data_IF_908046096349
#
_entry.id   IF_908046096349
#
_cell.length_a   1.000
_cell.length_b   1.000
_cell.length_c   1.000
_cell.angle_alpha   90.00
_cell.angle_beta   90.00
_cell.angle_gamma   90.00
#
_symmetry.space_group_name_H-M   'P 1'
#
loop_
_entity.id
_entity.type
_entity.pdbx_description
1 polymer ?
#
# COMPACT_ATOMS: atom_id res chain seq x y z
N UNK A 1 6.64 23.22 -10.08
CA UNK A 1 6.91 22.90 -8.61
C UNK A 1 7.69 21.51 -9.34
N UNK A 2 9.25 21.91 -9.63
CA UNK A 2 10.52 20.82 -10.26
C UNK A 2 10.56 19.57 -8.97
N UNK A 3 10.08 18.39 -8.98
CA UNK A 3 11.04 17.34 -8.47
C UNK A 3 10.63 15.77 -9.00
N UNK A 4 10.68 15.77 -10.49
CA UNK A 4 10.36 14.35 -10.95
C UNK A 4 11.44 12.83 -10.44
N UNK A 5 10.39 12.90 -9.26
CA UNK A 5 11.07 11.16 -9.25
C UNK A 5 9.89 10.45 -10.17
N UNK A 6 10.57 10.04 -11.33
CA UNK A 6 9.40 8.82 -11.99
C UNK A 6 8.65 8.08 -11.02
N UNK A 7 8.61 7.67 -10.33
CA UNK A 7 7.86 6.46 -9.66
C UNK A 7 6.35 7.67 -8.39
N UNK A 8 6.81 8.47 -7.84
CA UNK A 8 5.69 9.78 -7.69
C UNK A 8 4.62 9.73 -9.13
N UNK A 9 5.11 10.18 -10.22
CA UNK A 9 4.27 10.52 -11.34
C UNK A 9 3.55 9.40 -11.53
N UNK A 10 4.02 8.50 -11.94
CA UNK A 10 3.12 6.95 -12.07
C UNK A 10 2.39 6.58 -10.84
N UNK A 11 2.63 6.95 -9.70
CA UNK A 11 1.71 6.57 -8.40
C UNK A 11 0.87 7.33 -8.40
N UNK A 12 1.23 9.03 -8.20
CA UNK A 12 0.09 9.82 -8.11
C UNK A 12 -1.18 9.47 -7.95
N UNK A 13 -1.78 8.94 -8.45
CA UNK A 13 -3.17 8.57 -8.66
C UNK A 13 -3.33 7.65 -7.40
N UNK A 14 -2.69 7.03 -6.94
CA UNK A 14 -2.92 5.68 -6.37
C UNK A 14 -2.32 6.09 -4.96
N UNK A 15 -1.51 6.73 -4.85
CA UNK A 15 -0.62 6.80 -3.10
C UNK A 15 -1.46 7.90 -2.41
N UNK A 16 -2.22 8.73 -2.40
CA UNK A 16 -4.11 9.30 -1.72
C UNK A 16 -4.25 7.88 -1.27
N UNK A 17 -5.20 7.47 -2.27
CA UNK A 17 -5.84 6.28 -1.26
C UNK A 17 -5.24 5.43 -0.44
N UNK A 18 -3.75 4.89 -1.15
CA UNK A 18 -3.24 4.15 0.10
C UNK A 18 -2.67 4.95 1.39
N UNK A 19 -2.24 6.37 1.23
CA UNK A 19 -2.29 7.22 2.39
C UNK A 19 -3.78 7.10 3.73
N UNK A 20 -5.24 7.24 2.75
CA UNK A 20 -6.24 7.24 3.58
C UNK A 20 -6.41 6.12 4.16
N UNK A 21 -6.74 5.04 3.21
CA UNK A 21 -6.82 3.46 3.82
C UNK A 21 -5.84 3.15 5.05
N UNK A 22 -4.67 3.44 5.02
CA UNK A 22 -3.36 3.17 6.04
C UNK A 22 -3.74 4.06 7.47
N UNK A 23 -4.20 5.23 7.28
CA UNK A 23 -4.33 6.12 7.97
C UNK A 23 -5.66 5.95 8.81
N UNK A 24 -6.74 5.47 8.22
CA UNK A 24 -7.89 4.36 8.67
C UNK A 24 -7.76 3.60 9.64
N UNK A 25 -6.87 2.77 8.71
CA UNK A 25 -6.34 1.65 9.44
C UNK A 25 -5.75 1.77 11.02
N UNK A 26 -4.83 2.42 10.92
CA UNK A 26 -4.50 3.04 11.77
C UNK A 26 -4.69 3.09 13.07
N UNK A 27 -5.84 4.55 13.00
CA UNK A 27 -7.01 5.07 13.80
C UNK A 27 -8.04 3.88 14.55
N UNK A 28 -8.17 3.06 13.42
CA UNK A 28 -9.10 2.11 14.00
C UNK A 28 -8.59 0.87 15.01
N UNK A 29 -7.10 0.68 14.33
CA UNK A 29 -6.10 0.16 15.00
C UNK A 29 -5.79 0.97 16.90
N UNK A 30 -5.51 2.27 16.39
CA UNK A 30 -5.34 2.56 18.16
C UNK A 30 -7.18 2.52 18.79
N UNK A 31 -8.18 3.21 18.01
CA UNK A 31 -9.62 2.36 18.78
C UNK A 31 -9.34 1.25 19.41
N UNK A 32 -9.09 -0.37 18.55
CA UNK A 32 -9.12 -1.21 19.68
C UNK A 32 -8.33 -1.37 20.58
N UNK A 33 -6.99 -0.75 20.31
CA UNK A 33 -6.33 -1.15 21.99
C UNK A 33 -6.45 0.10 22.83
N UNK A 34 -7.11 1.44 22.64
CA UNK A 34 -7.71 2.55 24.09
C UNK A 34 -9.02 1.79 24.18
N UNK A 35 -10.11 1.58 23.16
CA UNK A 35 -11.39 2.03 23.41
C UNK A 35 -12.02 0.99 24.51
N UNK A 36 -13.05 1.28 25.14
CA UNK A 36 -13.27 -0.14 26.11
C UNK A 36 -14.31 -1.31 24.71
N UNK A 37 -14.01 -2.24 25.33
CA UNK A 37 -14.59 -3.44 24.47
C UNK A 37 -16.15 -3.41 23.83
N UNK A 38 -16.83 -2.80 24.78
CA UNK A 38 -18.52 -1.99 24.06
C UNK A 38 -18.61 -1.44 23.05
N UNK A 39 -16.92 -0.38 22.73
CA UNK A 39 -17.16 0.39 21.33
C UNK A 39 -16.26 -0.01 20.65
N UNK A 40 -15.85 -1.10 20.08
CA UNK A 40 -15.08 -2.23 19.30
C UNK A 40 -15.90 -2.11 18.16
N UNK A 41 -17.31 -1.98 18.33
CA UNK A 41 -18.06 -2.09 16.67
C UNK A 41 -17.77 -1.20 15.95
N UNK A 42 -17.85 -0.47 16.01
CA UNK A 42 -17.39 0.56 14.99
C UNK A 42 -15.68 0.67 14.29
N UNK A 43 -14.90 0.63 15.59
CA UNK A 43 -13.38 0.29 14.89
C UNK A 43 -13.44 -0.97 14.32
N UNK A 44 -13.97 -2.38 14.73
CA UNK A 44 -13.28 -2.86 14.04
C UNK A 44 -14.45 -3.11 12.66
N UNK A 45 -15.37 -2.25 12.13
CA UNK A 45 -15.89 -2.30 10.45
C UNK A 45 -14.90 -1.46 9.93
N UNK A 46 -13.74 0.05 10.61
CA UNK A 46 -13.25 0.56 10.00
C UNK A 46 -11.61 -0.09 9.71
N UNK A 47 -11.35 -1.37 10.87
CA UNK A 47 -10.43 -1.98 10.64
C UNK A 47 -10.41 -2.92 9.18
N UNK A 48 -11.75 -3.62 8.77
CA UNK A 48 -12.02 -4.46 7.63
C UNK A 48 -11.82 -3.50 6.68
N UNK A 49 -12.86 -2.33 6.73
CA UNK A 49 -12.89 -1.58 5.40
C UNK A 49 -11.31 -0.84 5.51
N UNK A 50 -10.46 -0.14 5.62
CA UNK A 50 -9.63 0.30 6.01
C UNK A 50 -8.20 -0.59 5.31
N UNK A 51 -8.20 -1.88 6.13
CA UNK A 51 -7.59 -2.96 5.26
C UNK A 51 -7.70 -3.66 4.13
N UNK A 52 -9.11 -4.05 3.44
CA UNK A 52 -9.89 -3.87 2.76
C UNK A 52 -9.47 -2.42 1.11
N UNK A 53 -9.24 -1.62 1.82
CA UNK A 53 -9.33 -0.50 0.47
C UNK A 53 -7.61 -0.81 0.58
N UNK A 54 -6.88 -0.75 1.42
CA UNK A 54 -5.42 -0.62 1.46
C UNK A 54 -5.10 -1.67 0.77
N UNK A 55 -5.77 -3.14 0.96
CA UNK A 55 -5.32 -4.14 -0.24
C UNK A 55 -5.80 -4.07 -1.33
N UNK A 56 -6.49 -3.18 -1.94
CA UNK A 56 -7.25 -2.90 -3.14
C UNK A 56 -6.28 -1.73 -4.00
N UNK A 57 -5.91 -0.48 -2.89
CA UNK A 57 -5.14 0.39 -3.74
C UNK A 57 -3.74 -0.78 -3.92
N UNK A 58 -3.15 -0.99 -3.04
CA UNK A 58 -1.82 -1.78 -3.12
C UNK A 58 -1.68 -2.70 -4.07
N UNK A 59 -3.12 -3.73 -4.89
CA UNK A 59 -3.05 -4.23 -5.71
C UNK A 59 -3.28 -3.37 -6.90
N UNK A 60 -4.22 -2.38 -7.18
CA UNK A 60 -3.83 -1.23 -7.88
C UNK A 60 -3.12 -1.15 -8.38
N UNK A 61 -2.06 -0.76 -7.27
CA UNK A 61 -1.09 0.16 -7.53
C UNK A 61 0.46 -0.95 -8.68
N UNK A 62 0.13 -2.25 -7.86
CA UNK A 62 1.24 -3.06 -8.16
C UNK A 62 0.66 -3.02 -9.86
N UNK A 63 -0.69 -3.30 -10.23
CA UNK A 63 -1.30 -3.78 -11.17
C UNK A 63 -1.02 -2.56 -12.48
N UNK A 64 -1.04 -1.53 -12.22
CA UNK A 64 -0.76 -0.26 -12.65
C UNK A 64 0.91 -0.23 -13.06
N UNK A 65 1.27 0.23 -12.41
CA UNK A 65 3.10 0.27 -12.07
C UNK A 65 3.85 -0.33 -12.61
N UNK A 66 2.95 -1.48 -13.80
CA UNK A 66 4.14 -1.73 -14.86
C UNK A 66 5.68 -1.95 -14.14
N UNK A 67 6.37 -1.68 -15.41
CA UNK A 67 8.25 -2.00 -14.66
C UNK A 67 8.69 -0.94 -13.42
N UNK A 68 7.80 0.04 -13.21
CA UNK A 68 8.38 0.49 -11.79
C UNK A 68 7.32 -0.45 -10.52
N UNK A 69 7.21 -0.86 -11.23
CA UNK A 69 5.80 -2.11 -9.99
C UNK A 69 7.51 -3.04 -9.29
N UNK A 70 8.41 -3.56 -10.22
CA UNK A 70 9.61 -3.68 -9.62
C UNK A 70 10.58 -3.05 -8.64
N UNK A 71 10.52 -2.00 -8.59
CA UNK A 71 10.83 -1.32 -7.04
C UNK A 71 10.34 -1.40 -6.09
N UNK A 72 8.93 -1.41 -6.27
CA UNK A 72 8.12 -1.97 -5.05
C UNK A 72 8.00 -3.51 -4.58
N UNK A 73 8.32 -4.27 -5.44
CA UNK A 73 8.66 -5.64 -5.70
C UNK A 73 9.71 -6.63 -4.80
N UNK A 74 10.96 -5.65 -5.04
CA UNK A 74 11.63 -6.44 -4.73
C UNK A 74 12.97 -5.23 -3.62
N UNK A 75 13.67 -6.12 -2.97
CA UNK A 75 14.58 -5.39 -1.72
C UNK A 75 13.40 -5.28 -0.87
N UNK A 76 14.09 -3.84 0.17
CA UNK A 76 13.74 -3.53 1.08
C UNK A 76 12.41 -3.46 1.39
N UNK A 77 11.49 -2.62 0.18
CA UNK A 77 10.16 -1.76 0.08
C UNK A 77 9.51 -3.37 -0.54
N UNK A 78 9.62 -3.97 -1.13
CA UNK A 78 9.19 -5.00 -1.37
C UNK A 78 8.80 -5.70 0.32
N UNK A 79 9.75 -6.21 1.11
CA UNK A 79 10.11 -7.21 2.50
C UNK A 79 8.73 -6.32 3.21
N UNK A 80 9.15 -5.25 3.07
CA UNK A 80 8.10 -4.02 3.81
C UNK A 80 6.49 -4.00 3.45
N UNK A 81 6.46 -4.58 2.58
CA UNK A 81 4.84 -4.35 1.89
C UNK A 81 4.43 -5.56 1.96
N UNK A 82 5.17 -6.66 1.91
CA UNK A 82 4.40 -8.09 2.25
C UNK A 82 4.34 -7.81 3.85
N UNK A 83 5.41 -7.39 4.79
CA UNK A 83 4.73 -7.34 5.85
C UNK A 83 3.96 -6.55 6.50
N UNK A 84 3.66 -5.80 5.75
CA UNK A 84 2.01 -4.98 5.84
C UNK A 84 1.00 -5.71 5.27
N UNK A 85 1.12 -6.53 4.57
CA UNK A 85 -0.33 -7.07 4.16
C UNK A 85 -0.48 -7.92 5.07
N UNK A 86 0.20 -9.08 5.75
CA UNK A 86 0.38 -9.98 6.36
C UNK A 86 0.25 -9.26 7.72
N UNK A 87 0.12 -8.27 8.08
CA UNK A 87 -0.18 -7.65 9.68
C UNK A 87 -1.51 -6.96 9.56
N UNK A 88 -2.03 -6.32 7.78
CA UNK A 88 -3.33 -5.22 7.91
C UNK A 88 -4.22 -6.65 8.23
N UNK A 89 -4.06 -7.97 7.13
CA UNK A 89 -4.72 -8.97 7.11
C UNK A 89 -5.14 -9.83 8.35
N UNK A 90 -3.42 -10.26 9.09
CA UNK A 90 -3.55 -10.93 10.37
C UNK A 90 -4.74 -9.57 11.60
N UNK A 91 -4.06 -8.42 11.31
CA UNK A 91 -4.71 -7.13 12.37
C UNK A 91 -6.38 -7.43 11.97
N UNK A 92 -6.64 -7.39 10.64
CA UNK A 92 -8.15 -7.06 10.52
C UNK A 92 -8.91 -8.88 10.99
N UNK A 93 -8.50 -9.58 10.50
CA UNK A 93 -8.99 -10.92 11.21
C UNK A 93 -8.92 -11.13 12.35
N UNK A 94 -7.99 -10.79 13.42
CA UNK A 94 -7.97 -10.75 15.09
C UNK A 94 -9.26 -9.72 15.64
N UNK A 95 -9.10 -8.69 15.02
CA UNK A 95 -10.54 -7.90 14.90
C UNK A 95 -11.44 -8.33 14.60
N UNK A 96 -12.21 -9.14 13.27
CA UNK A 96 -13.22 -9.93 13.21
C UNK A 96 -13.38 -10.81 14.46
N UNK A 97 -12.59 -12.07 14.61
CA UNK A 97 -12.11 -12.81 15.43
C UNK A 97 -12.62 -12.09 17.05
N UNK A 98 -12.28 -11.12 17.45
CA UNK A 98 -12.79 -10.25 18.76
C UNK A 98 -14.19 -10.25 18.87
N UNK A 99 -14.93 -10.31 17.54
CA UNK A 99 -16.63 -10.22 18.14
C UNK A 99 -16.84 -11.45 18.21
N UNK A 100 -16.61 -13.10 18.17
CA UNK A 100 -17.11 -13.94 18.26
C UNK A 100 -16.57 -13.97 19.90
N UNK A 101 -15.85 -13.42 21.10
CA UNK A 101 -15.13 -13.91 22.19
C UNK A 101 -16.34 -13.19 23.53
N UNK A 102 -17.33 -12.83 23.18
CA UNK A 102 -18.63 -12.72 23.70
C UNK A 102 -19.39 -13.61 24.81
N UNK A 103 -19.03 -14.91 24.27
CA UNK A 103 -19.62 -16.37 24.73
C UNK A 103 -18.59 -17.05 25.45
N UNK A 104 -17.99 -16.92 26.05
CA UNK A 104 -17.63 -17.97 27.51
C UNK A 104 -16.21 -18.13 27.80
N UNK A 105 -15.01 -17.36 27.22
CA UNK A 105 -13.72 -17.31 27.70
C UNK A 105 -13.04 -16.33 28.81
N UNK A 106 -13.14 -16.67 30.46
CA UNK A 106 -11.92 -16.17 30.97
C UNK A 106 -11.20 -14.87 30.81
N UNK A 107 -11.97 -13.84 31.13
CA UNK A 107 -11.02 -12.81 32.00
C UNK A 107 -9.61 -11.84 31.47
N UNK A 108 -9.25 -12.93 30.78
CA UNK A 108 -7.45 -12.51 30.29
C UNK A 108 -7.21 -12.68 28.75
N UNK A 109 -8.06 -13.18 28.57
CA UNK A 109 -7.94 -13.67 26.33
C UNK A 109 -8.53 -12.50 26.02
N UNK A 110 -9.54 -12.19 26.13
CA UNK A 110 -10.82 -10.97 25.81
C UNK A 110 -9.88 -9.33 25.18
N UNK A 111 -8.90 -9.08 26.01
CA UNK A 111 -8.27 -8.19 26.03
C UNK A 111 -6.85 -8.14 25.55
N UNK A 112 -6.19 -9.07 25.17
CA UNK A 112 -4.84 -9.31 24.56
C UNK A 112 -5.58 -9.35 23.03
N UNK A 113 -6.26 -9.78 22.59
CA UNK A 113 -6.79 -10.25 21.38
C UNK A 113 -6.82 -8.74 20.19
N UNK A 114 -7.64 -7.77 20.53
CA UNK A 114 -7.89 -6.65 20.27
C UNK A 114 -6.79 -5.49 20.52
N UNK A 115 -5.93 -5.74 21.33
CA UNK A 115 -5.00 -4.89 21.37
C UNK A 115 -3.47 -5.30 20.45
N UNK A 116 -3.68 -6.73 20.44
CA UNK A 116 -2.54 -7.23 19.66
C UNK A 116 -2.69 -6.81 17.89
N UNK A 117 -4.25 -6.87 17.65
CA UNK A 117 -4.86 -6.29 16.77
C UNK A 117 -4.57 -5.51 16.17
N UNK A 118 -4.42 -4.28 17.02
CA UNK A 118 -4.45 -2.75 17.05
C UNK A 118 -3.20 -2.57 16.86
N UNK A 119 -2.28 -3.10 17.43
CA UNK A 119 -1.07 -3.14 17.26
C UNK A 119 -0.10 -3.52 15.70
N UNK A 120 -0.99 -4.65 15.41
CA UNK A 120 -0.68 -5.01 13.75
C UNK A 120 -1.05 -4.27 12.67
N UNK A 121 -2.46 -3.50 12.94
CA UNK A 121 -2.81 -2.43 12.53
C UNK A 121 -1.77 -1.32 12.18
N UNK A 122 -1.29 -0.49 13.28
CA UNK A 122 -0.31 0.05 13.29
C UNK A 122 0.77 -0.19 12.55
N UNK A 123 1.52 -1.75 13.34
CA UNK A 123 2.77 -1.65 12.31
C UNK A 123 2.45 -1.77 10.58
N UNK A 124 1.19 -2.26 10.27
CA UNK A 124 0.98 -2.39 8.53
C UNK A 124 0.97 -1.00 8.28
N UNK A 125 0.15 -0.09 8.76
CA UNK A 125 0.63 1.24 8.63
C UNK A 125 1.91 1.92 8.08
N UNK A 126 2.68 1.35 9.71
CA UNK A 126 4.06 1.77 9.20
C UNK A 126 5.23 1.58 8.34
N UNK A 127 4.76 -0.29 8.50
CA UNK A 127 5.32 -0.62 6.91
C UNK A 127 5.05 0.00 5.86
N UNK A 128 3.57 0.03 5.57
CA UNK A 128 2.98 1.05 4.08
C UNK A 128 4.04 2.01 3.68
N UNK A 129 4.32 2.83 4.80
CA UNK A 129 4.62 4.28 4.85
C UNK A 129 6.05 4.11 4.34
N UNK A 130 6.58 3.41 4.79
CA UNK A 130 8.31 2.86 4.75
C UNK A 130 8.15 2.09 3.29
N UNK A 131 7.64 1.91 3.32
CA UNK A 131 7.81 0.86 1.65
C UNK A 131 7.38 1.78 0.74
N UNK A 132 6.69 2.75 0.67
CA UNK A 132 6.77 4.17 0.08
C UNK A 132 8.20 4.58 -0.19
N UNK A 133 8.41 5.31 1.03
CA UNK A 133 9.32 5.72 1.05
C UNK A 133 10.90 5.19 0.59
N UNK A 134 11.07 3.73 0.75
CA UNK A 134 11.97 3.30 0.09
C UNK A 134 12.65 3.24 -1.15
N UNK A 135 10.79 2.88 -1.55
CA UNK A 135 10.53 2.62 -3.38
C UNK A 135 10.61 3.91 -3.89
N UNK A 136 10.49 4.80 -3.44
CA UNK A 136 10.87 6.46 -3.66
C UNK A 136 12.31 6.55 -3.98
N UNK A 137 12.82 6.19 -3.17
CA UNK A 137 14.66 6.26 -3.09
C UNK A 137 15.26 5.45 -4.12
N UNK A 138 14.81 4.06 -4.06
CA UNK A 138 15.14 3.25 -5.31
C UNK A 138 14.92 3.80 -6.89
N UNK A 139 13.52 4.18 -6.79
CA UNK A 139 13.55 4.92 -7.95
C UNK A 139 13.97 6.28 -8.23
N UNK A 140 14.35 6.77 -7.69
CA UNK A 140 15.36 8.34 -7.84
C UNK A 140 17.23 8.19 -7.79
N UNK A 141 17.46 6.64 -7.46
CA UNK A 141 18.69 6.31 -7.12
C UNK A 141 18.92 5.57 -8.84
N UNK A 142 17.94 4.37 -9.29
CA UNK A 142 18.62 4.04 -10.80
C UNK A 142 18.19 4.57 -12.25
N UNK A 143 19.31 4.98 -12.62
CA UNK A 143 19.74 5.65 -13.94
C UNK A 143 18.23 4.80 -15.17
N UNK A 144 18.27 3.79 -15.03
CA UNK A 144 17.27 3.07 -16.06
C UNK A 144 15.59 3.74 -16.02
N UNK A 145 15.34 4.52 -14.73
CA UNK A 145 14.11 5.17 -15.10
C UNK A 145 13.84 6.18 -15.44
N UNK A 146 15.07 6.94 -15.89
CA UNK A 146 14.96 8.39 -16.54
C UNK A 146 15.27 7.85 -18.46
N UNK A 147 16.18 6.80 -18.73
CA UNK A 147 16.93 6.65 -19.96
C UNK A 147 15.81 5.83 -20.87
N UNK A 148 15.14 5.06 -20.24
CA UNK A 148 14.01 3.87 -20.84
C UNK A 148 13.01 4.57 -21.72
N UNK A 149 12.53 5.37 -20.94
CA UNK A 149 10.79 6.06 -21.54
C UNK A 149 11.57 6.91 -22.76
N UNK A 150 12.61 7.54 -22.81
CA UNK A 150 13.12 8.41 -23.65
C UNK A 150 13.32 7.66 -24.76
N UNK A 151 14.02 6.55 -24.45
CA UNK A 151 13.96 5.36 -25.68
C UNK A 151 13.09 4.76 -26.56
N UNK A 152 11.83 4.41 -25.53
CA UNK A 152 10.63 3.79 -26.27
C UNK A 152 10.30 4.79 -26.80
N UNK A 153 9.78 6.13 -26.41
CA UNK A 153 9.49 7.36 -27.70
C UNK A 153 10.73 7.45 -28.57
N UNK A 154 11.79 7.38 -28.69
CA UNK A 154 12.79 7.85 -30.02
C UNK A 154 12.46 6.61 -30.95
N UNK A 155 12.15 5.28 -30.48
CA UNK A 155 11.74 4.09 -30.94
C UNK A 155 10.60 4.15 -31.83
N UNK A 156 9.55 4.70 -30.95
CA UNK A 156 8.42 4.59 -31.78
C UNK A 156 8.04 6.14 -32.55
N UNK A 157 9.07 7.15 -32.47
CA UNK A 157 9.05 7.74 -33.74
C UNK A 157 9.80 7.50 -34.79
N UNK A 158 11.31 6.63 -34.22
CA UNK A 158 11.61 6.15 -35.96
C UNK A 158 10.99 5.25 -36.33
N UNK A 159 10.22 4.07 -35.61
CA UNK A 159 8.75 3.48 -36.36
C UNK A 159 8.24 4.55 -37.01
N UNK A 160 7.68 4.91 -37.03
CA UNK A 160 6.45 5.95 -37.18
C UNK A 160 7.38 6.95 -38.87
N UNK A 161 8.64 7.33 -38.69
CA UNK A 161 9.12 7.58 -39.53
C UNK A 161 9.79 6.77 -40.94
N UNK A 162 10.02 5.66 -40.45
CA UNK A 162 9.97 4.41 -41.59
C UNK A 162 8.85 3.73 -42.10
N UNK A 163 7.78 3.87 -41.26
CA UNK A 163 6.31 4.07 -41.80
C UNK A 163 5.72 4.96 -42.53
N UNK A 164 6.14 6.18 -42.37
CA UNK A 164 5.89 7.10 -43.38
C UNK A 164 6.79 7.00 -44.29
N UNK A 165 6.99 6.29 -45.66
CA UNK A 165 7.27 6.21 -46.99
C UNK A 165 7.08 8.12 -47.61
N UNK A 166 8.16 8.85 -48.14
CA UNK A 166 8.69 9.80 -49.01
C UNK A 166 7.05 9.88 -49.87
N UNK A 167 6.34 10.72 -49.27
CA UNK A 167 5.11 11.66 -50.03
C UNK A 167 5.23 12.49 -50.56
N UNK A 168 6.38 13.20 -51.09
CA UNK A 168 6.34 14.71 -52.05
C UNK A 168 7.25 14.93 -51.55
N UNK A 169 7.99 15.59 -51.96
CA UNK A 169 7.91 15.58 -53.35
C UNK A 169 9.81 16.14 -53.87
#
# INVERSE_FOLDING_TARGET
>A
ADTAVPAWHGAHRELPFVFTASATSAAAGMALLVAPPREHGPARSAALLGAAVEAAAVKAMETRLGVVAETYREGTAGRLMRASKLLSAGGALGALLSRSGRSGRSGRSAAVVPGASGAALLGASLCTRLAVFHAGRRSAQDPKYTVVPQRERLRAREAERERAPDDGS
#
